data_IF_054234779745
#
_entry.id   IF_054234779745
#
_cell.length_a   1.000
_cell.length_b   1.000
_cell.length_c   1.000
_cell.angle_alpha   90.00
_cell.angle_beta   90.00
_cell.angle_gamma   90.00
#
_symmetry.space_group_name_H-M   'P 1'
#
loop_
_entity.id
_entity.type
_entity.pdbx_description
1 polymer ?
#
# COMPACT_ATOMS: atom_id res chain seq x y z
N UNK A 1 -14.43 -10.17 -1.07
CA UNK A 1 -14.80 -10.70 -2.27
C UNK A 1 -15.85 -11.87 -2.93
N UNK A 2 -15.74 -13.29 -1.96
CA UNK A 2 -16.51 -14.01 -2.04
C UNK A 2 -18.04 -13.97 -1.84
N UNK A 3 -18.68 -12.97 -1.81
CA UNK A 3 -19.90 -12.42 -1.30
C UNK A 3 -20.82 -12.35 -2.52
N UNK A 4 -21.70 -12.94 -2.84
CA UNK A 4 -22.88 -12.53 -4.03
C UNK A 4 -22.88 -10.44 -4.31
N UNK A 5 -23.48 -10.04 -3.50
CA UNK A 5 -23.41 -8.17 -2.88
C UNK A 5 -21.93 -8.20 -2.03
N UNK A 6 -20.92 -7.88 -3.22
CA UNK A 6 -19.97 -7.28 -1.56
C UNK A 6 -20.25 -5.86 -1.14
N UNK A 7 -19.74 -6.01 0.37
CA UNK A 7 -19.86 -4.92 1.12
C UNK A 7 -19.01 -3.83 1.60
N UNK A 8 -18.20 -4.82 0.75
CA UNK A 8 -16.80 -3.78 0.16
C UNK A 8 -16.59 -2.90 -0.88
N UNK A 9 -16.68 -1.88 -0.32
CA UNK A 9 -17.00 -0.90 -2.14
C UNK A 9 -15.90 0.14 -1.70
N UNK A 10 -14.35 0.05 -2.05
CA UNK A 10 -13.88 1.23 -2.38
C UNK A 10 -13.93 2.10 -2.59
N UNK A 11 -14.58 2.32 -3.43
CA UNK A 11 -15.12 3.52 -4.14
C UNK A 11 -15.57 4.79 -2.88
N UNK A 12 -16.58 4.00 -2.58
CA UNK A 12 -17.32 5.05 -0.88
C UNK A 12 -16.18 5.33 0.18
N UNK A 13 -15.34 4.20 0.18
CA UNK A 13 -14.37 4.53 1.51
C UNK A 13 -13.79 5.17 0.95
N UNK A 14 -12.84 6.03 -0.37
CA UNK A 14 -12.26 6.28 -1.24
C UNK A 14 -13.25 7.70 -0.82
N UNK A 15 -13.88 7.75 -1.51
CA UNK A 15 -14.94 9.08 -1.57
C UNK A 15 -15.39 9.59 -0.13
N UNK A 16 -15.43 8.77 1.15
CA UNK A 16 -15.98 9.30 2.37
C UNK A 16 -14.67 9.68 2.87
N UNK A 17 -13.52 9.49 1.93
CA UNK A 17 -11.94 9.48 3.36
C UNK A 17 -12.09 8.27 4.51
N UNK A 18 -12.36 7.28 4.30
CA UNK A 18 -12.48 6.34 5.18
C UNK A 18 -11.10 5.66 5.34
N UNK A 19 -10.99 5.39 6.43
CA UNK A 19 -9.67 4.46 6.68
C UNK A 19 -10.06 2.79 7.04
N UNK A 20 -9.53 1.98 5.82
CA UNK A 20 -9.20 0.82 6.25
C UNK A 20 -8.19 0.00 5.94
N UNK A 21 -7.88 -0.71 6.43
CA UNK A 21 -7.32 -1.85 7.59
C UNK A 21 -6.84 -2.86 6.63
N UNK A 22 -6.01 -3.70 5.51
CA UNK A 22 -6.25 -4.76 5.65
C UNK A 22 -4.86 -5.41 5.89
N UNK A 23 -5.50 -6.96 6.71
CA UNK A 23 -4.35 -7.48 7.20
C UNK A 23 -4.36 -8.94 6.40
N UNK A 24 -3.19 -8.85 5.62
CA UNK A 24 -2.53 -10.15 4.82
C UNK A 24 -0.87 -11.06 5.23
N UNK A 25 -1.70 -11.17 6.76
CA UNK A 25 -0.08 -12.07 7.61
C UNK A 25 0.29 -13.09 6.59
N UNK A 26 0.53 -13.39 6.26
CA UNK A 26 1.33 -15.03 5.60
C UNK A 26 1.11 -16.12 6.51
N UNK A 27 1.90 -15.92 8.05
CA UNK A 27 1.33 -16.83 8.82
C UNK A 27 -0.10 -17.61 9.17
N UNK A 28 -1.04 -16.55 8.79
CA UNK A 28 -2.37 -17.07 9.07
C UNK A 28 -3.22 -17.45 7.46
N UNK A 29 -2.77 -17.04 6.17
CA UNK A 29 -3.44 -17.11 5.15
C UNK A 29 -2.67 -17.94 4.32
N UNK A 30 -1.41 -18.05 4.68
CA UNK A 30 -0.43 -18.67 3.60
C UNK A 30 0.25 -17.57 2.90
N UNK A 31 1.69 -18.17 1.68
CA UNK A 31 2.69 -17.21 1.26
C UNK A 31 1.68 -16.01 -0.24
N UNK A 32 1.58 -17.99 -0.82
CA UNK A 32 0.61 -17.72 -2.12
C UNK A 32 -0.72 -17.00 -2.24
N UNK A 33 -1.66 -17.71 -1.02
CA UNK A 33 -2.71 -16.42 -1.10
C UNK A 33 -2.54 -15.28 -0.33
N UNK A 34 -1.93 -15.06 0.31
CA UNK A 34 -1.60 -13.43 0.89
C UNK A 34 -0.86 -12.58 -0.61
N UNK A 35 -0.36 -13.11 -1.22
CA UNK A 35 0.18 -12.25 -2.74
C UNK A 35 -0.98 -12.29 -3.44
N UNK A 36 -1.52 -13.22 -3.90
CA UNK A 36 -2.65 -13.20 -4.53
C UNK A 36 -4.04 -12.55 -4.06
N UNK A 37 -4.19 -12.57 -3.06
CA UNK A 37 -5.56 -11.53 -2.33
C UNK A 37 -4.70 -9.92 -2.31
N UNK A 38 -3.75 -9.67 -2.18
CA UNK A 38 -2.97 -8.48 -2.35
C UNK A 38 -3.11 -8.05 -3.46
N UNK A 39 -2.68 -8.72 -4.60
CA UNK A 39 -2.37 -8.20 -6.01
C UNK A 39 -3.61 -7.73 -6.61
N UNK A 40 -4.72 -8.50 -5.99
CA UNK A 40 -6.28 -8.56 -6.39
C UNK A 40 -6.80 -7.07 -6.30
N UNK A 41 -6.21 -6.77 -4.77
CA UNK A 41 -6.85 -5.84 -3.78
C UNK A 41 -6.28 -4.42 -3.95
N UNK A 42 -5.03 -4.58 -4.25
CA UNK A 42 -4.47 -3.48 -5.21
C UNK A 42 -5.05 -3.52 -6.61
N UNK A 43 -5.43 -3.92 -7.45
CA UNK A 43 -5.78 -4.06 -8.69
C UNK A 43 -7.22 -3.30 -8.38
N UNK A 44 -8.16 -3.75 -7.64
CA UNK A 44 -9.20 -3.37 -7.13
C UNK A 44 -9.49 -1.96 -6.93
N UNK A 45 -8.39 -1.55 -5.96
CA UNK A 45 -8.15 -0.01 -5.66
C UNK A 45 -7.50 0.59 -6.86
N UNK A 46 -7.57 0.37 -7.60
CA UNK A 46 -6.70 0.88 -8.87
C UNK A 46 -8.39 1.07 -9.64
N UNK A 47 -8.75 -0.10 -10.09
CA UNK A 47 -10.53 0.10 -10.73
C UNK A 47 -11.16 1.09 -10.36
N UNK A 48 -11.20 0.47 -8.96
CA UNK A 48 -12.35 1.83 -8.31
C UNK A 48 -12.02 3.32 -8.04
N UNK A 49 -10.51 3.35 -8.10
CA UNK A 49 -10.21 4.56 -8.31
C UNK A 49 -10.36 5.29 -10.03
N UNK A 50 -9.77 4.77 -10.63
CA UNK A 50 -10.23 5.15 -12.10
C UNK A 50 -12.32 5.34 -12.11
N UNK A 51 -12.79 4.70 -11.66
CA UNK A 51 -14.21 5.26 -11.85
C UNK A 51 -14.17 6.31 -11.38
N UNK A 52 -13.79 6.95 -10.21
CA UNK A 52 -13.45 7.95 -9.90
C UNK A 52 -13.91 9.50 -10.87
N UNK A 53 -13.01 9.00 -12.66
CA UNK A 53 -13.40 9.82 -13.65
C UNK A 53 -14.82 10.49 -13.86
N UNK A 54 -15.68 10.30 -13.45
CA UNK A 54 -16.90 10.71 -13.19
C UNK A 54 -17.12 12.25 -12.55
N UNK A 55 -15.96 12.49 -11.50
CA UNK A 55 -16.06 13.39 -10.12
C UNK A 55 -14.58 14.08 -11.37
N UNK A 56 -15.09 15.69 -11.22
CA UNK A 56 -14.13 16.62 -11.64
C UNK A 56 -12.96 16.82 -10.71
N UNK A 57 -11.62 17.07 -11.60
CA UNK A 57 -10.49 16.28 -10.69
C UNK A 57 -10.10 17.28 -9.46
N UNK A 58 -10.52 18.60 -9.61
CA UNK A 58 -10.52 19.41 -8.42
C UNK A 58 -11.20 19.43 -7.59
N UNK A 59 -12.10 18.25 -7.56
CA UNK A 59 -13.07 17.68 -6.79
C UNK A 59 -13.11 16.03 -6.24
N UNK A 60 -12.07 15.44 -6.82
CA UNK A 60 -11.28 14.55 -6.35
C UNK A 60 -10.87 14.75 -4.74
N UNK A 61 -11.08 13.37 -4.01
CA UNK A 61 -10.44 13.72 -2.39
C UNK A 61 -8.95 12.29 -2.88
N UNK A 62 -8.34 13.33 -2.69
CA UNK A 62 -6.78 12.42 -1.96
C UNK A 62 -6.92 10.99 -1.37
N UNK A 63 -6.48 9.82 -1.86
CA UNK A 63 -6.75 8.84 -0.82
C UNK A 63 -5.10 8.18 -0.95
N UNK A 64 -5.15 7.77 0.56
CA UNK A 64 -3.52 7.32 0.35
C UNK A 64 -3.59 5.60 0.19
N UNK A 65 -2.58 5.07 -0.25
CA UNK A 65 -2.96 3.71 -0.22
C UNK A 65 -1.34 3.09 0.08
N UNK A 66 -1.32 2.83 1.22
CA UNK A 66 0.28 2.31 2.08
C UNK A 66 0.18 0.65 1.41
N UNK A 67 1.53 0.07 0.98
CA UNK A 67 1.44 -1.19 0.81
C UNK A 67 2.53 -1.35 1.48
N UNK A 68 3.04 -2.24 2.47
CA UNK A 68 3.78 -3.07 2.94
C UNK A 68 4.44 -4.48 2.52
N UNK A 69 5.69 -4.19 2.52
CA UNK A 69 6.11 -5.58 1.86
C UNK A 69 6.03 -5.55 0.45
N UNK A 70 6.11 -4.47 -0.54
CA UNK A 70 5.36 -4.70 -1.92
C UNK A 70 6.53 -5.60 -2.69
N UNK A 71 7.38 -5.70 -2.18
CA UNK A 71 7.79 -6.80 -2.91
C UNK A 71 7.38 -8.32 -3.59
N UNK A 72 6.14 -8.65 -2.42
CA UNK A 72 5.36 -9.55 -3.00
C UNK A 72 4.27 -9.38 -3.54
N UNK A 73 3.96 -8.42 -3.72
CA UNK A 73 2.84 -8.27 -4.96
C UNK A 73 3.11 -7.27 -6.07
N UNK A 74 4.82 -7.04 -6.49
CA UNK A 74 5.22 -6.61 -7.43
C UNK A 74 5.25 -7.42 -8.77
N UNK A 75 4.38 -6.99 -9.75
CA UNK A 75 3.92 -7.56 -10.68
C UNK A 75 4.27 -6.50 -12.43
N UNK A 76 4.07 -7.10 -13.46
CA UNK A 76 4.48 -6.04 -14.60
C UNK A 76 3.44 -4.91 -14.81
N UNK A 77 1.86 -5.78 -14.73
CA UNK A 77 0.85 -4.82 -14.22
C UNK A 77 0.85 -4.04 -13.73
N UNK A 78 1.68 -3.51 -12.58
CA UNK A 78 1.56 -2.34 -11.41
C UNK A 78 2.76 -1.05 -12.16
N UNK A 79 3.13 -1.27 -13.18
CA UNK A 79 3.89 -0.05 -13.54
C UNK A 79 2.91 0.87 -14.23
N UNK A 80 2.05 0.16 -14.36
CA UNK A 80 0.57 1.10 -15.33
C UNK A 80 -0.27 1.37 -14.23
N UNK A 81 -0.26 0.72 -13.09
CA UNK A 81 -1.35 1.09 -11.96
C UNK A 81 -0.55 2.58 -11.28
N UNK A 82 0.80 2.53 -11.35
CA UNK A 82 1.95 3.37 -10.49
C UNK A 82 1.42 4.95 -11.77
N UNK A 83 1.60 4.16 -12.73
CA UNK A 83 1.33 5.24 -14.01
C UNK A 83 0.43 6.46 -14.03
N UNK A 84 -0.96 5.65 -13.76
CA UNK A 84 -1.80 6.21 -13.89
C UNK A 84 -2.90 6.64 -12.81
N UNK A 85 -2.51 5.98 -11.51
CA UNK A 85 -2.93 6.17 -10.00
C UNK A 85 -3.50 7.93 -9.88
N UNK A 86 -2.49 8.53 -10.10
CA UNK A 86 -2.15 10.03 -10.08
C UNK A 86 -3.34 10.97 -10.77
N UNK A 87 -3.53 10.91 -11.78
CA UNK A 87 -4.86 11.74 -12.50
C UNK A 87 -5.89 11.06 -11.54
N UNK A 88 -6.30 10.05 -10.80
CA UNK A 88 -7.39 9.22 -10.32
C UNK A 88 -6.90 10.24 -8.87
N UNK A 89 -5.96 10.66 -8.44
CA UNK A 89 -5.85 10.96 -6.57
C UNK A 89 -5.41 9.68 -5.85
N UNK A 90 -4.98 8.89 -6.25
CA UNK A 90 -4.88 7.78 -5.47
C UNK A 90 -3.38 7.66 -5.63
N UNK A 91 -2.97 8.26 -4.23
CA UNK A 91 -1.50 8.26 -3.99
C UNK A 91 -1.07 7.23 -3.48
N UNK A 92 0.29 6.39 -3.93
CA UNK A 92 0.43 5.08 -3.71
C UNK A 92 2.34 5.66 -2.78
N UNK A 93 2.15 4.43 -1.58
CA UNK A 93 3.19 4.51 -0.81
C UNK A 93 3.70 3.37 -0.77
N UNK A 94 5.05 2.26 -1.28
CA UNK A 94 5.23 1.31 -1.43
C UNK A 94 6.53 0.70 -0.39
N UNK A 95 6.66 0.28 0.42
CA UNK A 95 7.14 -0.22 1.39
C UNK A 95 8.20 -1.05 0.53
N UNK A 96 9.43 -1.66 1.07
CA UNK A 96 9.99 -2.63 0.21
C UNK A 96 11.23 -2.79 0.92
N UNK A 97 11.61 -4.38 1.82
CA UNK A 97 12.72 -4.27 2.26
C UNK A 97 14.16 -5.25 1.40
N UNK A 98 13.42 -5.55 0.30
CA UNK A 98 14.70 -6.33 -0.53
C UNK A 98 13.83 -5.65 -1.77
N UNK A 99 14.98 -4.91 -2.24
CA UNK A 99 14.85 -4.34 -3.98
C UNK A 99 15.16 -4.99 -4.87
N UNK A 100 15.93 -5.69 -4.44
CA UNK A 100 16.84 -7.29 -5.73
C UNK A 100 16.18 -8.13 -5.57
N UNK A 101 14.87 -8.84 -4.73
CA UNK A 101 13.93 -9.60 -4.85
C UNK A 101 12.86 -9.31 -6.09
N UNK A 102 12.27 -7.51 -6.86
CA UNK A 102 11.72 -7.59 -7.68
C UNK A 102 12.13 -8.06 -8.83
N UNK A 103 11.64 -7.94 -9.91
CA UNK A 103 11.58 -8.08 -11.27
C UNK A 103 12.36 -6.95 -11.71
N UNK A 104 13.36 -6.62 -12.60
CA UNK A 104 14.04 -5.53 -13.10
C UNK A 104 12.94 -4.75 -13.78
N UNK A 105 12.04 -4.72 -14.56
CA UNK A 105 11.03 -4.57 -15.49
C UNK A 105 10.12 -3.78 -14.41
N UNK A 106 9.55 -4.34 -13.04
CA UNK A 106 8.67 -3.22 -12.01
C UNK A 106 9.56 -2.93 -11.53
N UNK A 107 11.13 -2.52 -11.22
CA UNK A 107 11.80 -1.91 -10.22
C UNK A 107 12.09 -1.01 -11.33
N UNK A 108 12.87 -0.61 -12.54
CA UNK A 108 12.37 0.19 -13.10
C UNK A 108 11.55 1.46 -13.63
N UNK A 109 10.11 0.22 -13.41
CA UNK A 109 8.91 1.46 -13.70
C UNK A 109 8.65 1.54 -12.42
N UNK A 110 8.73 1.21 -10.85
CA UNK A 110 8.84 2.01 -9.94
C UNK A 110 9.65 3.14 -9.75
N UNK A 111 10.95 2.86 -10.07
CA UNK A 111 11.92 4.22 -10.39
C UNK A 111 11.62 5.19 -10.83
N UNK A 112 10.52 4.99 -12.13
CA UNK A 112 10.28 6.26 -13.12
C UNK A 112 9.40 6.90 -12.63
N UNK A 113 8.41 6.16 -11.77
CA UNK A 113 7.09 6.66 -11.60
C UNK A 113 7.27 7.74 -9.87
N UNK A 114 8.01 6.82 -9.15
CA UNK A 114 8.49 7.38 -8.08
C UNK A 114 8.77 9.21 -7.88
N UNK A 115 8.06 10.17 -7.49
CA UNK A 115 8.33 11.08 -7.44
C UNK A 115 9.53 11.32 -6.00
N UNK A 116 8.84 10.58 -4.95
CA UNK A 116 10.10 11.20 -3.75
C UNK A 116 10.15 9.41 -3.27
N UNK A 117 11.62 9.39 -2.79
CA UNK A 117 12.15 8.28 -2.38
C UNK A 117 12.83 8.96 -0.77
N UNK A 118 12.74 7.44 0.22
CA UNK A 118 12.67 7.18 1.27
C UNK A 118 13.27 6.63 1.77
N UNK A 119 14.94 6.29 1.90
CA UNK A 119 16.25 5.39 1.82
C UNK A 119 16.65 5.16 3.32
N UNK A 120 15.98 4.30 3.86
CA UNK A 120 16.86 3.72 5.15
C UNK A 120 17.68 2.78 5.07
N UNK A 121 18.57 2.74 6.32
CA UNK A 121 19.60 1.47 6.20
C UNK A 121 19.22 0.44 5.41
N UNK A 122 19.92 -0.14 4.81
CA UNK A 122 19.67 -1.55 3.59
C UNK A 122 21.31 -1.88 3.22
N UNK A 123 21.00 -3.62 3.21
CA UNK A 123 21.86 -4.30 2.88
C UNK A 123 22.91 -3.38 1.32
N UNK A 124 24.10 -4.23 1.25
CA UNK A 124 25.01 -4.01 0.14
C UNK A 124 24.12 -3.24 -1.54
N UNK A 125 23.72 -4.82 -1.56
CA UNK A 125 22.87 -4.82 -2.95
C UNK A 125 21.75 -3.77 -3.38
N UNK A 126 20.80 -3.41 -2.07
CA UNK A 126 20.07 -2.46 -2.24
C UNK A 126 20.36 -0.69 -1.59
N UNK A 127 21.53 -0.82 -1.41
CA UNK A 127 21.76 0.76 -1.22
C UNK A 127 22.93 0.91 -2.14
N UNK A 128 23.36 -0.01 -3.24
CA UNK A 128 23.88 0.62 -4.72
C UNK A 128 22.66 1.18 -5.76
N UNK A 129 21.57 0.30 -5.54
CA UNK A 129 20.25 0.38 -6.40
C UNK A 129 19.95 1.81 -5.78
N UNK A 130 19.92 1.88 -5.11
CA UNK A 130 19.46 3.20 -3.95
C UNK A 130 19.80 4.65 -4.12
N UNK A 131 21.44 4.23 -4.06
CA UNK A 131 22.65 5.59 -4.22
C UNK A 131 22.45 5.86 -5.88
N UNK A 132 22.34 4.79 -6.74
CA UNK A 132 22.03 5.02 -7.88
C UNK A 132 20.93 6.03 -8.46
N UNK A 133 19.72 6.03 -7.67
CA UNK A 133 18.29 6.93 -7.67
C UNK A 133 19.32 8.53 -7.06
N UNK A 134 20.09 8.61 -5.88
CA UNK A 134 20.75 10.02 -5.61
C UNK A 134 21.63 10.37 -6.31
N UNK A 135 22.58 9.60 -7.14
CA UNK A 135 23.58 10.25 -8.04
C UNK A 135 24.54 10.16 -6.70
N UNK A 136 25.48 11.52 -7.17
CA UNK A 136 26.84 11.58 -6.55
C UNK A 136 26.56 11.75 -5.11
N UNK A 137 25.22 12.57 -4.82
CA UNK A 137 24.64 12.92 -3.60
C UNK A 137 25.40 12.12 -2.16
N UNK A 138 24.56 10.57 -2.60
CA UNK A 138 24.31 9.55 -1.53
C UNK A 138 25.12 8.63 -2.13
N UNK A 139 26.66 8.01 -1.21
CA UNK A 139 27.14 6.94 -1.20
C UNK A 139 26.44 5.68 -1.28
N UNK A 140 26.87 4.30 -1.64
CA UNK A 140 26.06 3.06 -1.07
C UNK A 140 26.54 2.85 0.81
N UNK A 141 27.95 2.83 0.74
CA UNK A 141 28.37 2.99 2.20
C UNK A 141 27.84 4.04 2.98
N UNK A 142 26.97 5.36 3.29
CA UNK A 142 26.23 6.38 3.50
C UNK A 142 24.87 5.94 3.81
N UNK A 143 24.22 4.94 3.18
CA UNK A 143 23.07 3.98 3.12
C UNK A 143 22.87 3.06 4.06
N UNK A 144 24.35 2.46 3.79
CA UNK A 144 24.31 0.73 4.49
C UNK A 144 24.96 1.17 6.11
N UNK A 145 25.46 2.28 6.13
CA UNK A 145 25.72 2.86 7.56
C UNK A 145 24.86 3.77 8.81
N UNK A 146 23.77 4.05 7.75
CA UNK A 146 22.67 5.16 8.26
C UNK A 146 22.08 4.61 9.97
N UNK A 147 22.29 5.59 10.54
CA UNK A 147 21.87 4.88 12.13
C UNK A 147 20.50 4.48 12.21
N UNK A 148 20.15 4.13 12.88
CA UNK A 148 18.55 4.42 12.79
C UNK A 148 17.62 5.30 13.67
N UNK A 149 16.53 5.08 13.17
CA UNK A 149 15.72 6.51 12.65
C UNK A 149 16.24 7.74 11.75
N UNK A 150 17.43 7.35 10.67
CA UNK A 150 17.76 8.44 10.00
C UNK A 150 17.73 7.73 8.85
N UNK A 151 17.44 8.37 7.45
CA UNK A 151 16.73 8.00 6.26
C UNK A 151 17.22 8.81 5.33
N UNK A 152 17.84 9.25 4.33
CA UNK A 152 17.94 10.03 3.20
C UNK A 152 17.05 9.92 2.11
N UNK A 153 16.79 11.09 1.85
CA UNK A 153 15.26 11.74 1.47
C UNK A 153 15.58 12.43 -0.62
N UNK A 154 14.90 12.00 -1.21
CA UNK A 154 14.71 12.69 -2.37
C UNK A 154 13.20 12.74 -2.24
N UNK A 155 13.07 14.36 -2.69
CA UNK A 155 11.57 14.97 -2.83
C UNK A 155 11.28 15.30 -4.21
N UNK A 156 9.88 15.34 -4.40
CA UNK A 156 9.14 15.95 -5.93
C UNK A 156 8.49 16.85 -5.72
N UNK A 157 9.14 18.53 -5.58
CA UNK A 157 8.57 19.68 -4.92
C UNK A 157 8.67 19.94 -6.13
N UNK A 158 6.70 20.57 -6.64
CA UNK A 158 6.56 21.38 -8.12
C UNK A 158 6.77 20.69 -8.88
N UNK A 159 6.96 19.14 -9.02
CA UNK A 159 7.43 18.68 -9.97
C UNK A 159 8.70 18.54 -10.43
N UNK A 160 9.92 19.12 -9.78
CA UNK A 160 11.13 18.97 -9.33
C UNK A 160 11.57 18.20 -8.66
N UNK A 161 12.87 17.19 -8.79
CA UNK A 161 13.02 16.30 -7.52
C UNK A 161 14.00 17.81 -6.95
N UNK A 162 14.13 17.56 -5.33
CA UNK A 162 15.02 18.20 -4.77
C UNK A 162 16.50 17.29 -5.32
N UNK A 163 17.58 18.03 -3.88
CA UNK A 163 18.43 17.75 -4.70
C UNK A 163 18.40 16.37 -2.87
N UNK A 164 18.84 15.49 -2.92
CA UNK A 164 18.84 14.18 -1.98
C UNK A 164 19.08 15.15 -0.23
N UNK A 165 18.64 14.88 0.63
CA UNK A 165 18.91 15.40 1.82
C UNK A 165 18.84 14.73 3.11
N UNK A 166 19.79 14.43 4.16
CA UNK A 166 19.34 13.47 5.67
C UNK A 166 18.28 14.02 6.51
N UNK A 167 17.80 13.33 6.57
CA UNK A 167 16.56 13.31 7.98
C UNK A 167 16.80 12.52 9.41
N UNK A 168 16.06 12.57 10.39
CA UNK A 168 15.60 12.18 11.71
C UNK A 168 14.37 11.47 11.75
N UNK A 169 13.97 10.59 11.93
CA UNK A 169 12.50 10.14 12.20
C UNK A 169 12.27 9.97 13.54
N UNK A 170 11.02 10.21 14.02
CA UNK A 170 10.41 10.10 14.84
C UNK A 170 10.38 8.39 15.50
N UNK A 171 10.66 7.99 16.85
CA UNK A 171 10.59 7.48 17.53
C UNK A 171 9.04 6.69 17.51
N UNK A 172 9.00 5.15 17.35
CA UNK A 172 7.71 4.59 17.40
C UNK A 172 6.98 5.19 18.26
N UNK A 173 5.64 5.71 18.30
CA UNK A 173 4.45 5.70 19.61
C UNK A 173 4.47 4.52 20.45
N UNK A 174 4.66 5.59 22.26
CA UNK A 174 4.19 4.19 23.09
C UNK A 174 3.28 3.69 22.96
N UNK A 175 2.83 2.10 23.48
CA UNK A 175 1.54 1.39 23.53
C UNK A 175 1.23 2.05 24.08
N UNK A 176 -0.46 2.66 23.21
CA UNK A 176 -1.43 2.85 24.37
C UNK A 176 -1.44 1.91 25.59
N UNK A 177 -1.96 3.11 26.69
CA UNK A 177 -2.15 2.47 28.07
C UNK A 177 -3.69 1.86 27.74
N UNK A 178 -4.31 2.22 27.26
CA UNK A 178 -5.94 1.53 26.89
C UNK A 178 -6.09 1.78 25.54
N UNK A 179 -6.85 0.31 24.72
CA UNK A 179 -6.55 0.22 23.32
C UNK A 179 -8.49 0.06 23.55
N UNK A 180 -9.03 0.73 22.69
CA UNK A 180 -10.19 0.68 22.08
C UNK A 180 -10.22 -0.55 20.97
N UNK A 181 -9.35 -1.18 20.46
CA UNK A 181 -9.08 -1.32 19.48
C UNK A 181 -10.97 -2.72 20.05
N UNK A 182 -10.99 -3.54 20.66
CA UNK A 182 -11.97 -4.74 20.94
C UNK A 182 -13.60 -3.89 20.18
N UNK A 183 -13.51 -2.84 20.66
CA UNK A 183 -14.99 -1.75 20.43
C UNK A 183 -15.02 -1.24 18.93
N UNK A 184 -13.56 -0.86 18.13
CA UNK A 184 -13.35 -0.31 16.95
C UNK A 184 -13.67 -2.15 15.85
N UNK A 185 -13.08 -2.82 16.31
CA UNK A 185 -13.39 -4.43 15.55
C UNK A 185 -15.04 -4.56 15.49
N UNK A 186 -15.44 -4.66 16.57
CA UNK A 186 -17.32 -4.52 16.88
C UNK A 186 -18.01 -4.09 16.02
N UNK A 187 -17.68 -2.65 16.63
CA UNK A 187 -18.35 -1.83 15.73
C UNK A 187 -18.24 -1.55 13.83
N UNK A 188 -17.30 -2.07 13.76
CA UNK A 188 -16.69 -2.39 11.98
C UNK A 188 -17.12 -3.20 11.52
N UNK A 189 -17.60 -4.74 12.38
CA UNK A 189 -17.96 -5.70 12.19
C UNK A 189 -19.32 -5.92 11.71
N UNK A 190 -20.48 -4.82 12.59
CA UNK A 190 -21.71 -4.68 12.80
C UNK A 190 -22.48 -4.43 11.72
N UNK A 191 -21.58 -2.79 11.23
CA UNK A 191 -21.40 -2.26 9.90
C UNK A 191 -21.61 -2.37 8.40
N UNK A 192 -20.25 -3.16 8.53
CA UNK A 192 -19.32 -3.71 7.07
C UNK A 192 -19.14 -5.15 7.24
N UNK A 193 -19.64 -5.76 8.27
CA UNK A 193 -19.24 -7.18 7.68
C UNK A 193 -20.73 -8.13 7.86
N UNK A 194 -20.42 -9.26 7.83
CA UNK A 194 -22.12 -10.46 7.79
C UNK A 194 -21.23 -11.46 7.93
N UNK A 195 -21.77 -12.16 9.01
CA UNK A 195 -21.58 -13.40 9.75
C UNK A 195 -21.05 -14.57 8.62
N UNK A 196 -20.13 -14.93 8.94
CA UNK A 196 -19.19 -15.80 8.20
C UNK A 196 -20.02 -17.24 7.85
N UNK A 197 -20.58 -18.13 9.14
CA UNK A 197 -21.61 -19.17 8.70
C UNK A 197 -22.93 -19.07 7.81
N UNK A 198 -23.44 -17.14 7.88
CA UNK A 198 -24.08 -17.33 6.91
C UNK A 198 -23.94 -16.76 5.23
N UNK A 199 -22.13 -16.32 5.32
CA UNK A 199 -22.23 -16.08 4.17
C UNK A 199 -21.06 -17.68 3.40
N UNK A 200 -21.11 -19.03 4.19
CA UNK A 200 -20.72 -19.99 3.42
C UNK A 200 -22.10 -20.62 3.26
N UNK A 201 -22.40 -20.66 4.10
CA UNK A 201 -24.30 -21.33 4.12
C UNK A 201 -24.90 -21.17 2.14
N UNK A 202 -24.18 -19.38 2.10
CA UNK A 202 -24.73 -19.12 0.64
C UNK A 202 -23.86 -19.49 -0.28
N UNK A 203 -22.88 -19.58 -0.15
CA UNK A 203 -21.85 -19.87 -1.19
C UNK A 203 -21.61 -21.53 -1.46
N UNK A 204 -22.06 -22.16 -0.20
CA UNK A 204 -22.88 -23.68 -1.17
C UNK A 204 -23.70 -24.35 -1.34
N UNK A 205 -24.60 -22.85 -1.64
CA UNK A 205 -25.79 -23.06 -1.81
C UNK A 205 -26.77 -23.31 -0.79
N UNK A 206 -26.82 -23.75 0.82
CA UNK A 206 -27.48 -23.65 1.26
C UNK A 206 -28.36 -22.65 1.81
N UNK A 207 -29.97 -22.86 1.63
CA UNK A 207 -31.00 -22.04 1.81
C UNK A 207 -31.36 -22.03 3.18
N UNK A 208 -30.70 -20.73 4.13
CA UNK A 208 -30.89 -20.35 5.56
C UNK A 208 -32.72 -20.13 5.98
N UNK A 209 -33.67 -20.81 5.79
CA UNK A 209 -35.15 -20.36 5.98
C UNK A 209 -34.92 -20.05 7.61
N UNK A 210 -35.09 -18.90 7.62
CA UNK A 210 -35.12 -17.89 8.68
C UNK A 210 -36.38 -18.42 9.00
N UNK A 211 -36.50 -19.23 10.40
CA UNK A 211 -38.04 -19.25 11.24
C UNK A 211 -37.97 -17.39 12.14
#
# INVERSE_FOLDING_TARGET
MCQPKTKLDLRFIMDNRKIIIINLSKGKIGEDASAFLGSILITKFYIDAMSRADISENLRNDFYLYIDEFQNFATDAFSNILSEARKYKLNLTLANQYISQMHESARDAIFGNVGTIVAFQSGFTDAEIISSQFGEAVSTDDIMFLPKYSAYIKLLIDGMPSRPFSVKTLAPEPSLQKSNRGKIIYNSRERFAKNRLFVEGKIAGKSFISR
#
